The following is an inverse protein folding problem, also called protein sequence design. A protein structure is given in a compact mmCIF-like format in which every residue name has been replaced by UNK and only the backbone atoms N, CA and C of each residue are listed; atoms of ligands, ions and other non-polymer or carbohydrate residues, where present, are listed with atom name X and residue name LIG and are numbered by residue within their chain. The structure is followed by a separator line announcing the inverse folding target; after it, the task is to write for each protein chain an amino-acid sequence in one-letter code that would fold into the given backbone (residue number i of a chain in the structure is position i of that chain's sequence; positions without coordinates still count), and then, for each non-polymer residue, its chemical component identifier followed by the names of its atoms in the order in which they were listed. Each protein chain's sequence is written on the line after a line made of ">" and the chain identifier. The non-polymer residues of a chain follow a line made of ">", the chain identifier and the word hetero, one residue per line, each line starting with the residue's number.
data_IF_200134324243
#
_entry.id   IF_200134324243
#
_cell.length_a   1.000
_cell.length_b   1.000
_cell.length_c   1.000
_cell.angle_alpha   90.00
_cell.angle_beta   90.00
_cell.angle_gamma   90.00
#
_symmetry.space_group_name_H-M   'P 1'
#
loop_
_entity.id
_entity.type
_entity.pdbx_description
1 polymer ?
#
# COMPACT_ATOMS: atom_id res chain seq x y z
N UNK A 1 -20.00 -12.31 -29.84
CA UNK A 1 -18.17 -12.62 -29.21
C UNK A 1 -18.42 -11.56 -28.17
N UNK A 2 -19.32 -11.02 -27.30
CA UNK A 2 -19.36 -10.08 -26.48
C UNK A 2 -18.65 -10.57 -25.30
N UNK A 3 -19.27 -12.03 -24.63
CA UNK A 3 -18.85 -11.95 -23.42
C UNK A 3 -17.52 -12.55 -22.98
N UNK A 4 -16.46 -12.28 -23.48
CA UNK A 4 -15.09 -12.98 -23.27
C UNK A 4 -14.81 -11.60 -22.72
N UNK A 5 -14.93 -9.87 -23.12
CA UNK A 5 -14.76 -8.97 -23.07
C UNK A 5 -15.06 -8.74 -21.41
N UNK A 6 -16.13 -8.60 -21.28
CA UNK A 6 -16.54 -8.47 -19.73
C UNK A 6 -15.64 -9.49 -18.10
N UNK A 7 -15.69 -10.62 -18.88
CA UNK A 7 -14.79 -11.33 -17.94
C UNK A 7 -13.85 -10.88 -17.68
N UNK A 8 -12.87 -10.60 -18.72
CA UNK A 8 -11.86 -10.23 -18.59
C UNK A 8 -11.24 -8.87 -18.40
N UNK A 9 -12.09 -8.26 -18.32
CA UNK A 9 -11.93 -6.65 -17.55
C UNK A 9 -12.43 -6.30 -15.65
N UNK A 10 -13.52 -7.64 -15.12
CA UNK A 10 -14.07 -8.19 -13.81
C UNK A 10 -12.51 -8.63 -13.67
N UNK A 11 -11.53 -9.54 -13.98
CA UNK A 11 -10.54 -9.97 -13.54
C UNK A 11 -9.57 -9.44 -13.34
N UNK A 12 -9.48 -7.86 -14.15
CA UNK A 12 -8.61 -6.85 -14.28
C UNK A 12 -8.68 -6.05 -13.28
N UNK A 13 -9.91 -5.81 -13.01
CA UNK A 13 -10.05 -5.34 -11.75
C UNK A 13 -9.82 -5.54 -10.50
N UNK A 14 -10.50 -7.53 -10.36
CA UNK A 14 -10.16 -7.85 -9.42
C UNK A 14 -8.42 -7.91 -8.82
N UNK A 15 -7.79 -8.05 -10.18
CA UNK A 15 -6.07 -8.31 -10.08
C UNK A 15 -5.75 -7.16 -9.29
N UNK A 16 -6.16 -5.67 -9.85
CA UNK A 16 -5.85 -4.37 -9.14
C UNK A 16 -6.24 -4.37 -8.05
N UNK A 17 -7.14 -4.92 -7.74
CA UNK A 17 -8.21 -4.10 -6.22
C UNK A 17 -7.08 -5.37 -5.21
N UNK A 18 -6.75 -6.44 -5.49
CA UNK A 18 -5.70 -7.35 -4.74
C UNK A 18 -4.97 -6.60 -4.51
N UNK A 19 -3.92 -6.18 -5.82
CA UNK A 19 -2.95 -5.60 -5.48
C UNK A 19 -2.63 -4.27 -4.66
N UNK A 20 -3.80 -3.03 -4.71
CA UNK A 20 -3.94 -2.63 -3.83
C UNK A 20 -4.33 -2.80 -2.72
N UNK A 21 -5.14 -3.70 -2.32
CA UNK A 21 -5.17 -4.39 -1.33
C UNK A 21 -3.95 -4.81 -0.21
N UNK A 22 -2.78 -5.40 -1.09
CA UNK A 22 -1.58 -5.77 -0.44
C UNK A 22 -0.99 -4.32 -0.38
N UNK A 23 -0.80 -4.07 -1.03
CA UNK A 23 -0.54 -2.37 -0.75
C UNK A 23 -0.41 -1.77 0.19
N UNK A 24 -2.02 -1.29 0.40
CA UNK A 24 -2.13 -0.25 1.90
C UNK A 24 -2.63 -1.97 3.08
N UNK A 25 -2.33 -3.33 3.18
CA UNK A 25 -2.39 -3.49 4.38
C UNK A 25 -0.70 -3.81 4.61
N UNK A 26 0.48 -3.43 3.39
CA UNK A 26 1.56 -3.67 3.69
C UNK A 26 1.99 -2.36 4.42
N UNK A 27 1.62 -0.84 4.11
CA UNK A 27 1.26 0.52 4.62
C UNK A 27 0.95 0.65 6.34
N UNK A 28 -0.27 -0.36 6.31
CA UNK A 28 -0.88 -0.49 8.04
C UNK A 28 -0.10 -1.04 8.46
N UNK A 29 0.17 -2.26 8.32
CA UNK A 29 1.67 -2.79 8.99
C UNK A 29 2.70 -2.20 8.98
N UNK A 30 3.57 -1.12 8.17
CA UNK A 30 4.31 -0.66 8.24
C UNK A 30 4.31 0.66 9.35
N UNK A 31 3.23 1.38 9.54
CA UNK A 31 2.69 2.32 10.63
C UNK A 31 2.26 1.85 11.47
N UNK A 32 2.31 0.43 11.91
CA UNK A 32 2.10 -0.05 12.92
C UNK A 32 3.52 -0.49 13.59
N UNK A 33 3.72 -1.16 13.15
CA UNK A 33 5.47 -1.44 13.30
C UNK A 33 6.37 -0.20 13.56
N UNK A 34 5.80 0.88 12.96
CA UNK A 34 6.83 2.49 12.95
C UNK A 34 5.91 3.07 14.36
N UNK A 35 5.02 2.58 14.78
CA UNK A 35 4.24 3.46 16.07
C UNK A 35 5.19 3.15 17.32
N UNK A 36 5.61 4.24 17.50
CA UNK A 36 7.51 4.60 18.56
C UNK A 36 8.46 4.92 17.84
N UNK A 37 8.53 5.07 16.04
CA UNK A 37 9.66 5.72 15.36
C UNK A 37 9.46 6.84 14.61
N UNK A 38 8.64 7.14 14.38
CA UNK A 38 7.94 8.38 14.47
C UNK A 38 8.03 9.20 12.80
N UNK A 39 7.06 10.07 11.77
CA UNK A 39 6.87 10.44 10.90
C UNK A 39 8.08 11.45 10.25
N UNK A 40 8.52 11.23 9.10
CA UNK A 40 9.37 12.28 9.17
C UNK A 40 8.00 13.47 8.36
N UNK A 41 8.45 14.54 8.70
CA UNK A 41 7.96 15.56 8.54
C UNK A 41 8.03 16.31 6.61
N UNK A 42 9.03 15.78 6.37
CA UNK A 42 9.08 16.38 4.74
C UNK A 42 8.84 15.10 3.65
N UNK A 43 8.88 14.04 4.36
CA UNK A 43 8.75 13.10 3.23
C UNK A 43 7.30 12.30 3.50
N UNK A 44 6.66 12.98 4.78
CA UNK A 44 5.37 12.33 5.12
C UNK A 44 5.68 10.70 5.59
N UNK A 45 6.64 10.17 5.36
CA UNK A 45 7.08 8.46 5.75
C UNK A 45 7.41 8.32 6.94
N UNK A 46 7.56 6.97 7.09
CA UNK A 46 8.30 6.08 8.50
C UNK A 46 9.63 6.78 8.32
N UNK A 47 9.94 7.56 9.40
CA UNK A 47 11.39 7.84 9.78
C UNK A 47 12.04 7.10 10.49
N UNK A 48 12.06 5.40 9.77
CA UNK A 48 13.10 4.56 10.36
C UNK A 48 14.34 4.86 9.74
N UNK A 49 15.33 3.94 10.60
CA UNK A 49 16.49 3.64 9.71
C UNK A 49 16.56 2.70 8.65
N UNK A 50 17.75 2.83 7.77
CA UNK A 50 18.06 2.23 6.50
C UNK A 50 17.82 0.66 6.69
N UNK A 51 18.59 0.06 8.15
CA UNK A 51 18.14 -1.52 8.53
C UNK A 51 17.23 -1.76 8.84
N UNK A 52 15.96 -1.04 9.05
CA UNK A 52 14.49 -0.97 9.30
C UNK A 52 13.71 -1.21 8.11
N UNK A 53 14.23 -0.54 7.07
CA UNK A 53 13.94 -0.41 5.76
C UNK A 53 14.08 -2.04 5.07
N UNK A 54 15.37 -2.22 5.35
CA UNK A 54 15.76 -3.23 4.52
C UNK A 54 15.37 -4.65 5.04
N UNK A 55 14.95 -4.57 6.11
CA UNK A 55 14.24 -5.84 7.01
C UNK A 55 12.89 -5.97 6.16
N UNK A 56 11.80 -4.52 6.10
CA UNK A 56 10.51 -4.47 5.99
C UNK A 56 10.74 -4.93 4.13
N UNK A 57 11.96 -4.60 3.73
CA UNK A 57 11.61 -4.53 2.29
C UNK A 57 11.92 -5.89 1.49
N UNK A 58 12.74 -6.76 2.63
CA UNK A 58 13.14 -8.35 2.36
C UNK A 58 11.88 -8.90 2.51
N UNK A 59 11.06 -8.40 3.71
CA UNK A 59 9.81 -9.24 3.99
C UNK A 59 8.91 -8.93 3.24
N UNK A 60 9.00 -7.63 2.35
CA UNK A 60 7.97 -7.06 1.29
C UNK A 60 8.27 -6.10 0.68
N UNK A 61 8.45 -6.51 -0.68
CA UNK A 61 9.26 -5.55 -1.63
C UNK A 61 8.51 -4.08 -2.10
N UNK A 62 7.26 -4.62 -2.08
CA UNK A 62 6.32 -3.45 -1.79
C UNK A 62 6.52 -1.96 -1.01
N UNK A 63 7.21 -2.51 0.25
CA UNK A 63 7.44 -2.05 1.12
C UNK A 63 8.47 -0.48 0.71
N UNK A 64 9.70 -1.03 -0.21
CA UNK A 64 10.48 0.07 -0.98
C UNK A 64 9.83 0.90 -1.15
N UNK A 65 8.71 1.03 -2.08
CA UNK A 65 7.75 1.98 -2.89
C UNK A 65 7.66 3.30 -1.40
N UNK A 66 7.38 3.09 -0.52
CA UNK A 66 6.76 3.63 0.75
C UNK A 66 8.12 4.35 1.24
N UNK A 67 9.28 3.88 1.31
CA UNK A 67 10.76 4.65 1.40
C UNK A 67 10.44 5.91 0.89
N UNK A 68 10.20 6.36 0.00
CA UNK A 68 10.62 7.21 -0.39
C UNK A 68 9.32 8.21 -0.69
N UNK A 69 8.25 8.29 -0.70
CA UNK A 69 7.39 8.35 -1.10
C UNK A 69 6.10 7.89 -0.06
N UNK A 70 5.14 8.79 1.10
CA UNK A 70 4.21 8.13 1.82
C UNK A 70 2.60 7.67 0.62
N UNK A 71 1.60 6.90 1.19
CA UNK A 71 0.80 6.29 0.26
C UNK A 71 0.05 7.50 -0.19
N UNK A 72 0.28 7.80 -1.59
CA UNK A 72 0.33 9.07 -2.17
C UNK A 72 -1.17 9.54 -2.22
N UNK A 73 -2.60 8.64 -2.37
CA UNK A 73 -3.49 8.64 -1.86
C UNK A 73 -4.44 7.64 -0.38
N UNK A 74 -3.88 7.64 0.95
CA UNK A 74 -4.28 7.21 2.00
C UNK A 74 -5.77 7.52 2.32
N UNK A 75 -6.13 8.49 1.65
CA UNK A 75 -7.33 8.94 1.92
C UNK A 75 -8.52 8.50 1.10
N UNK A 76 -7.89 8.85 -0.59
CA UNK A 76 -8.64 7.90 -1.82
C UNK A 76 -8.44 6.52 -1.34
N UNK A 77 -7.61 5.46 -0.83
CA UNK A 77 -8.15 4.45 -0.73
C UNK A 77 -8.67 4.25 0.61
N UNK A 78 -8.50 5.23 1.96
CA UNK A 78 -9.57 4.98 3.05
C UNK A 78 -10.91 5.06 1.96
N UNK A 79 -11.16 6.49 1.35
CA UNK A 79 -12.82 6.29 0.88
C UNK A 79 -13.26 5.21 -0.25
N UNK A 80 -12.09 4.41 -0.80
CA UNK A 80 -12.43 3.97 -1.93
C UNK A 80 -12.73 1.86 -0.75
N UNK A 81 -12.38 1.87 0.39
CA UNK A 81 -11.84 0.61 1.15
C UNK A 81 -13.22 0.65 2.14
N UNK A 82 -13.27 1.91 2.69
CA UNK A 82 -14.03 2.18 3.78
C UNK A 82 -15.11 2.46 3.40
N UNK A 83 -15.83 2.37 1.75
CA UNK A 83 -16.98 2.84 1.11
C UNK A 83 -17.71 1.61 0.60
N UNK A 84 -17.52 0.28 1.00
CA UNK A 84 -17.90 -1.08 0.98
C UNK A 84 -18.41 -1.83 2.36
N UNK A 85 -17.95 -0.79 3.11
CA UNK A 85 -18.94 -1.09 4.55
C UNK A 85 -20.45 -0.99 4.84
#
# INVERSE_FOLDING_TARGET
>A
MSGQTEIYVRKQFKNRWDLFKKEYNCWKTLNQKASGIGIDPVTRSIAATDEWWANEIQRNEIAAKFRYAPLVDEQRMSFIFDAIV
#
